data_IF_581788513942
#
_entry.id   IF_581788513942
#
_cell.length_a   1.000
_cell.length_b   1.000
_cell.length_c   1.000
_cell.angle_alpha   90.00
_cell.angle_beta   90.00
_cell.angle_gamma   90.00
#
_symmetry.space_group_name_H-M   'P 1'
#
loop_
_entity.id
_entity.type
_entity.pdbx_description
1 polymer ?
#
# COMPACT_ATOMS: atom_id res chain seq x y z
N UNK A 1 -5.89 9.45 2.05
CA UNK A 1 -5.77 9.78 0.44
C UNK A 1 -7.34 9.08 0.08
N UNK A 2 -7.96 9.73 -1.13
CA UNK A 2 -8.76 9.31 -1.56
C UNK A 2 -8.85 7.92 -2.76
N UNK A 3 -9.44 6.77 -2.75
CA UNK A 3 -8.75 6.11 -3.54
C UNK A 3 -10.04 5.67 -4.84
N UNK A 4 -11.05 6.34 -4.80
CA UNK A 4 -12.25 5.60 -5.13
C UNK A 4 -12.23 6.37 -6.81
N UNK A 5 -11.14 6.62 -6.96
CA UNK A 5 -11.21 6.77 -8.65
C UNK A 5 -10.15 5.76 -9.37
N UNK A 6 -9.44 4.92 -8.47
CA UNK A 6 -9.02 3.68 -8.81
C UNK A 6 -9.43 2.45 -8.77
N UNK A 7 -10.36 2.43 -7.29
CA UNK A 7 -10.60 0.98 -6.76
C UNK A 7 -12.01 1.79 -6.05
N UNK A 8 -12.98 0.79 -5.54
CA UNK A 8 -13.98 0.78 -5.46
C UNK A 8 -14.03 1.71 -3.94
N UNK A 9 -13.41 1.24 -3.27
CA UNK A 9 -13.19 1.86 -1.61
C UNK A 9 -11.93 1.61 -1.05
N UNK A 10 -11.68 2.40 0.52
CA UNK A 10 -10.43 1.91 1.26
C UNK A 10 -10.47 0.71 1.66
N UNK A 11 -11.70 0.17 2.01
CA UNK A 11 -11.58 -1.47 2.28
C UNK A 11 -10.73 -2.06 1.02
N UNK A 12 -11.85 -2.37 0.22
CA UNK A 12 -10.71 -2.83 -1.02
C UNK A 12 -9.65 -2.88 -1.65
N UNK A 13 -8.98 -1.47 -1.34
CA UNK A 13 -7.63 -0.80 -1.80
C UNK A 13 -6.92 -1.58 -0.77
N UNK A 14 -6.74 -1.61 0.59
CA UNK A 14 -6.16 -2.15 1.94
C UNK A 14 -6.43 -3.49 1.73
N UNK A 15 -7.57 -4.29 1.16
CA UNK A 15 -6.81 -5.90 1.27
C UNK A 15 -6.22 -6.28 0.16
N UNK A 16 -6.32 -5.06 -1.35
CA UNK A 16 -5.51 -5.50 -2.31
C UNK A 16 -4.15 -5.55 -1.96
N UNK A 17 -3.54 -4.34 -1.47
CA UNK A 17 -2.73 -3.80 -0.39
C UNK A 17 -1.86 -5.23 0.38
N UNK A 18 -2.30 -5.46 1.01
CA UNK A 18 -2.13 -6.53 1.62
C UNK A 18 -2.05 -8.05 1.23
N UNK A 19 -2.12 -8.11 -0.12
CA UNK A 19 -2.13 -9.01 -0.87
C UNK A 19 -1.10 -9.05 -1.49
N UNK A 20 -0.04 -8.22 -1.62
CA UNK A 20 1.04 -8.01 -2.19
C UNK A 20 1.84 -7.44 -1.04
N UNK A 21 1.68 -7.56 0.18
CA UNK A 21 2.36 -7.35 0.68
C UNK A 21 2.91 -5.69 1.66
N UNK A 22 2.11 -4.88 1.02
CA UNK A 22 1.88 -3.47 1.69
C UNK A 22 0.78 -3.53 2.72
N UNK A 23 1.11 -3.41 3.42
CA UNK A 23 0.14 -3.05 5.25
C UNK A 23 -0.43 -1.72 5.60
N UNK A 24 -1.43 -0.99 5.02
CA UNK A 24 -2.27 0.03 5.79
C UNK A 24 -3.54 -0.01 6.39
N UNK A 25 -3.89 1.04 6.46
CA UNK A 25 -5.35 1.30 6.84
C UNK A 25 -6.49 1.73 6.46
N UNK A 26 -7.53 1.85 5.50
CA UNK A 26 -8.47 2.36 5.33
C UNK A 26 -9.26 2.95 6.33
N UNK A 27 -9.32 4.31 5.83
CA UNK A 27 -9.84 5.60 6.68
C UNK A 27 -10.71 6.57 6.00
N UNK A 28 -12.18 7.16 6.98
CA UNK A 28 -12.45 8.21 6.44
C UNK A 28 -11.73 9.63 6.19
N UNK A 29 -11.89 10.30 5.37
CA UNK A 29 -11.98 11.62 4.23
C UNK A 29 -12.83 12.52 4.96
N UNK A 30 -12.36 14.22 4.78
CA UNK A 30 -13.65 15.30 4.82
C UNK A 30 -14.81 14.49 4.46
N UNK A 31 -16.18 14.91 4.71
CA UNK A 31 -17.35 14.81 4.00
C UNK A 31 -17.72 13.66 3.14
N UNK A 32 -16.81 12.28 3.92
CA UNK A 32 -17.36 10.72 3.92
C UNK A 32 -19.00 10.55 3.73
N UNK A 33 -18.63 9.44 2.78
CA UNK A 33 -20.07 9.29 1.94
C UNK A 33 -20.44 8.12 2.17
N UNK A 34 -19.03 7.04 2.35
CA UNK A 34 -19.41 6.21 2.62
C UNK A 34 -19.45 4.84 4.01
N UNK A 35 -19.49 4.22 4.16
CA UNK A 35 -19.82 3.48 5.49
C UNK A 35 -18.38 3.25 6.44
N UNK A 36 -18.75 3.46 7.57
CA UNK A 36 -17.15 3.25 8.48
C UNK A 36 -16.51 1.81 7.88
N UNK A 37 -17.61 0.86 7.38
CA UNK A 37 -16.82 -0.18 7.18
C UNK A 37 -15.81 -0.18 5.87
N UNK A 38 -16.48 0.85 5.11
CA UNK A 38 -15.79 0.45 3.74
C UNK A 38 -14.78 1.85 3.63
N UNK A 39 -15.93 3.36 3.95
CA UNK A 39 -14.37 4.73 3.57
C UNK A 39 -14.11 4.60 2.30
N UNK A 40 -13.87 5.71 1.65
CA UNK A 40 -13.09 6.38 0.84
C UNK A 40 -11.80 6.72 0.36
N UNK A 41 -11.55 6.24 1.67
CA UNK A 41 -9.97 6.19 1.84
C UNK A 41 -8.94 5.48 2.48
N UNK A 42 -7.53 5.68 2.48
CA UNK A 42 -6.64 5.17 2.76
C UNK A 42 -5.67 5.98 3.68
N UNK A 43 -5.07 5.76 4.93
CA UNK A 43 -3.94 6.39 5.51
C UNK A 43 -2.26 5.30 5.24
N UNK A 44 -1.49 6.41 4.87
CA UNK A 44 0.25 6.36 4.60
C UNK A 44 0.54 6.57 5.85
N UNK A 45 2.01 6.15 6.38
CA UNK A 45 2.52 6.42 7.57
C UNK A 45 3.84 6.26 7.05
N UNK A 46 4.86 6.92 6.99
CA UNK A 46 6.24 6.53 7.13
C UNK A 46 7.10 5.95 7.97
N UNK A 47 6.65 6.28 9.48
CA UNK A 47 7.51 5.92 10.68
C UNK A 47 7.93 4.28 10.64
N UNK A 48 7.24 3.16 10.11
CA UNK A 48 7.60 1.89 10.11
C UNK A 48 8.61 1.76 9.11
N UNK A 49 8.40 1.96 7.82
CA UNK A 49 9.38 2.49 7.07
C UNK A 49 10.57 2.56 7.01
N UNK A 50 10.39 4.04 7.82
CA UNK A 50 12.12 4.86 8.49
C UNK A 50 12.90 4.02 9.33
N UNK A 51 12.06 3.93 10.44
CA UNK A 51 12.59 2.94 11.27
C UNK A 51 13.33 1.50 10.76
N UNK A 52 12.69 0.96 9.61
CA UNK A 52 13.43 -0.40 9.40
C UNK A 52 14.59 0.46 8.05
N UNK A 53 14.76 1.34 7.74
CA UNK A 53 15.88 2.25 7.17
C UNK A 53 15.96 2.51 6.16
N UNK A 54 14.84 2.70 5.73
CA UNK A 54 14.24 3.77 4.25
C UNK A 54 14.10 4.77 4.27
N UNK A 55 15.12 5.48 2.97
CA UNK A 55 15.11 6.58 2.72
C UNK A 55 14.29 7.16 1.86
N UNK A 56 14.33 8.33 1.27
CA UNK A 56 13.51 9.05 0.01
C UNK A 56 13.25 7.75 -1.00
N UNK A 57 14.40 7.54 -1.91
CA UNK A 57 14.10 7.05 -3.22
C UNK A 57 13.55 5.33 -2.34
N UNK A 58 14.05 4.69 -1.30
CA UNK A 58 12.79 3.49 -1.02
C UNK A 58 11.28 3.82 -1.00
N UNK A 59 11.20 5.12 -0.31
CA UNK A 59 9.95 5.22 0.55
C UNK A 59 8.80 5.89 -1.58
N UNK A 60 9.46 7.01 -2.19
CA UNK A 60 9.21 6.59 -3.46
C UNK A 60 8.82 5.32 -4.15
N UNK A 61 9.98 4.27 -4.32
CA UNK A 61 9.89 3.15 -4.81
C UNK A 61 8.52 2.61 -4.10
N UNK A 62 8.22 2.78 -2.70
CA UNK A 62 7.17 1.92 -2.03
C UNK A 62 5.66 2.63 -2.68
N UNK A 63 5.91 3.76 -2.66
CA UNK A 63 4.54 5.02 -3.46
C UNK A 63 4.24 4.14 -4.99
N UNK A 64 5.01 4.22 -5.58
CA UNK A 64 5.13 3.34 -7.28
C UNK A 64 4.51 2.42 -7.10
N UNK A 65 5.35 1.50 -6.06
CA UNK A 65 4.21 0.27 -5.98
C UNK A 65 2.66 0.15 -5.43
N UNK A 66 2.94 0.83 -4.46
CA UNK A 66 1.25 1.26 -4.29
C UNK A 66 0.36 1.86 -5.45
N UNK A 67 0.50 2.64 -6.15
CA UNK A 67 -0.13 3.43 -7.11
C UNK A 67 -0.23 2.15 -8.58
N UNK A 68 0.99 1.24 -8.48
CA UNK A 68 1.07 0.06 -9.89
C UNK A 68 -0.30 -1.24 -9.19
N UNK A 69 -0.28 -1.42 -7.56
CA UNK A 69 -1.21 -2.44 -7.81
C UNK A 69 -2.47 -1.95 -7.32
N UNK A 70 -3.06 -0.68 -7.28
CA UNK A 70 -4.39 -0.23 -7.01
C UNK A 70 -4.88 0.27 -8.57
N UNK A 71 -3.96 0.52 -9.95
CA UNK A 71 -4.59 0.61 -10.75
C UNK A 71 -4.23 -0.85 -11.55
N UNK A 72 -3.93 -1.86 -11.30
CA UNK A 72 -4.05 -2.96 -12.06
C UNK A 72 -4.63 -4.18 -11.27
N UNK A 73 -5.81 -3.87 -10.06
CA UNK A 73 -6.36 -4.22 -8.72
C UNK A 73 -6.40 -6.19 -9.78
N UNK A 74 -7.13 -6.35 -11.21
CA UNK A 74 -7.44 -7.61 -11.67
C UNK A 74 -5.96 -8.03 -12.01
N UNK A 75 -4.80 -7.77 -12.12
CA UNK A 75 -4.10 -8.05 -12.69
C UNK A 75 -3.17 -8.69 -12.30
N UNK A 76 -3.21 -10.15 -12.08
CA UNK A 76 -2.30 -11.26 -11.14
C UNK A 76 -0.90 -11.03 -11.51
N UNK A 77 -0.79 -11.05 -12.86
CA UNK A 77 0.97 -10.60 -13.14
C UNK A 77 1.53 -9.69 -12.40
N UNK A 78 0.71 -8.75 -12.41
CA UNK A 78 1.15 -7.19 -12.12
C UNK A 78 1.75 -7.30 -10.44
N UNK A 79 0.33 -7.87 -9.98
CA UNK A 79 -0.05 -8.41 -8.27
C UNK A 79 1.38 -9.11 -7.77
N UNK A 80 2.09 -10.45 -8.62
CA UNK A 80 3.02 -11.08 -8.35
C UNK A 80 4.33 -10.01 -8.52
N UNK A 81 4.23 -9.55 -9.75
CA UNK A 81 5.71 -8.67 -9.89
C UNK A 81 5.92 -6.96 -8.77
N UNK A 82 4.50 -6.79 -8.13
CA UNK A 82 4.56 -6.06 -6.94
C UNK A 82 5.26 -6.70 -5.59
N UNK A 83 4.36 -8.30 -5.26
CA UNK A 83 4.74 -9.08 -4.24
C UNK A 83 6.58 -9.24 -4.21
N UNK A 84 7.19 -9.73 -5.67
CA UNK A 84 8.59 -9.63 -5.61
C UNK A 84 9.22 -8.67 -5.50
N UNK A 85 8.79 -7.39 -5.69
CA UNK A 85 9.43 -6.17 -5.70
C UNK A 85 9.24 -5.77 -4.42
N UNK A 86 8.35 -5.73 -3.42
CA UNK A 86 8.39 -5.40 -2.40
C UNK A 86 9.45 -6.67 -0.83
N UNK A 87 8.98 -7.72 -1.65
CA UNK A 87 10.02 -8.49 -0.75
C UNK A 87 11.59 -8.20 -1.35
N UNK A 88 11.87 -8.28 -2.48
CA UNK A 88 13.32 -7.40 -2.57
C UNK A 88 13.70 -6.15 -2.04
N UNK A 89 12.79 -5.40 -1.78
CA UNK A 89 13.28 -4.14 -0.88
C UNK A 89 13.37 -4.20 0.75
N UNK A 90 12.57 -5.34 1.17
CA UNK A 90 12.33 -5.68 2.17
C UNK A 90 13.57 -6.84 2.70
N UNK A 91 14.06 -7.39 1.71
CA UNK A 91 15.35 -8.00 1.90
C UNK A 91 16.65 -7.32 2.15
N UNK A 92 16.61 -6.03 1.42
CA UNK A 92 17.52 -5.41 1.37
C UNK A 92 17.79 -4.96 2.76
N UNK A 93 16.76 -4.85 3.43
CA UNK A 93 16.76 -4.11 4.80
C UNK A 93 15.95 -4.93 5.89
N UNK A 94 16.82 -5.77 6.31
CA UNK A 94 16.28 -6.61 7.14
C UNK A 94 15.87 -5.83 8.49
N UNK A 95 15.24 -6.47 9.42
CA UNK A 95 14.50 -5.75 10.63
C UNK A 95 15.85 -6.68 11.96
N UNK A 96 15.96 -7.56 11.80
CA UNK A 96 17.02 -8.60 12.63
C UNK A 96 18.62 -9.10 11.99
N UNK A 97 19.61 -9.00 12.56
CA UNK A 97 20.30 -9.25 12.37
C UNK A 97 20.31 -10.60 12.55
N UNK A 98 20.47 -11.99 12.24
CA UNK A 98 20.96 -12.93 13.03
C UNK A 98 21.91 -13.23 13.87
#
# INVERSE_FOLDING_TARGET
MDVTKVVENGKVAQNLLDEVNITLNKNSIPYESLSPFKTSGIRIGAAAITARGFGEEESRKVAELIIKTLKNAENEAVLEEVRSAVKELTDAFPLYED
#
